data_IF_741181075510
#
_entry.id   IF_741181075510
#
_cell.length_a   1.000
_cell.length_b   1.000
_cell.length_c   1.000
_cell.angle_alpha   90.00
_cell.angle_beta   90.00
_cell.angle_gamma   90.00
#
_symmetry.space_group_name_H-M   'P 1'
#
loop_
_entity.id
_entity.type
_entity.pdbx_description
1 polymer ?
#
# COMPACT_ATOMS: atom_id res chain seq x y z
N UNK A 1 -3.89 -3.02 -32.24
CA UNK A 1 -2.87 -3.37 -32.81
C UNK A 1 -2.34 -2.02 -33.41
N UNK A 2 -0.96 -2.01 -33.46
CA UNK A 2 0.00 -0.91 -33.82
C UNK A 2 1.55 -1.14 -33.42
N UNK A 3 2.15 -0.46 -33.57
CA UNK A 3 3.44 -0.44 -33.28
C UNK A 3 3.60 0.06 -31.92
N UNK A 4 4.67 -0.84 -30.94
CA UNK A 4 4.71 0.05 -29.59
C UNK A 4 6.60 -0.10 -29.65
N UNK A 5 6.54 1.31 -29.08
CA UNK A 5 8.08 1.53 -29.01
C UNK A 5 8.78 1.53 -27.85
N UNK A 6 9.60 0.96 -27.22
CA UNK A 6 10.07 0.69 -25.83
C UNK A 6 11.45 1.30 -25.96
N UNK A 7 11.97 1.89 -25.46
CA UNK A 7 13.51 2.80 -25.45
C UNK A 7 13.88 2.63 -24.17
N UNK A 8 15.04 1.92 -24.03
CA UNK A 8 15.96 1.69 -22.86
C UNK A 8 17.13 2.52 -22.87
N UNK A 9 17.26 3.16 -22.22
CA UNK A 9 18.71 3.96 -21.22
C UNK A 9 19.66 3.23 -21.03
N UNK A 10 19.07 2.24 -19.70
CA UNK A 10 19.88 1.19 -18.91
C UNK A 10 20.32 0.09 -19.63
N UNK A 11 19.36 -1.10 -20.38
CA UNK A 11 19.62 -1.85 -20.69
C UNK A 11 19.41 -2.32 -22.32
N UNK A 12 20.82 -3.15 -22.70
CA UNK A 12 20.87 -3.80 -23.64
C UNK A 12 19.67 -4.41 -24.52
N UNK A 13 19.83 -4.27 -26.03
CA UNK A 13 19.05 -5.18 -26.78
C UNK A 13 18.43 -6.92 -25.92
N UNK A 14 19.67 -6.88 -26.36
CA UNK A 14 19.86 -8.69 -25.68
C UNK A 14 19.80 -8.83 -23.93
N UNK A 15 19.54 -7.80 -23.05
CA UNK A 15 19.19 -8.37 -22.11
C UNK A 15 17.62 -7.87 -21.86
N UNK A 16 17.18 -7.18 -22.55
CA UNK A 16 15.88 -6.86 -22.61
C UNK A 16 14.92 -7.97 -23.31
N UNK A 17 15.77 -8.92 -24.20
CA UNK A 17 15.10 -10.00 -25.25
C UNK A 17 15.00 -11.05 -23.76
N UNK A 18 16.52 -11.26 -23.18
CA UNK A 18 16.31 -12.06 -22.17
C UNK A 18 15.60 -12.31 -21.23
N UNK A 19 15.20 -10.83 -20.82
CA UNK A 19 13.63 -11.04 -20.01
C UNK A 19 12.54 -11.01 -20.15
N UNK A 20 12.37 -10.44 -21.64
CA UNK A 20 11.18 -10.68 -21.89
C UNK A 20 10.85 -12.22 -22.40
N UNK A 21 11.34 -12.51 -23.10
CA UNK A 21 11.34 -14.10 -23.05
C UNK A 21 11.01 -15.20 -22.10
N UNK A 22 11.05 -14.55 -20.90
CA UNK A 22 10.64 -15.18 -19.55
C UNK A 22 9.49 -14.64 -19.19
N UNK A 23 8.58 -13.79 -19.44
CA UNK A 23 7.44 -13.08 -19.49
C UNK A 23 6.89 -13.48 -20.20
N UNK A 24 6.92 -13.79 -21.50
CA UNK A 24 6.20 -14.10 -22.74
C UNK A 24 6.64 -15.18 -23.45
N UNK A 25 5.70 -16.08 -23.75
CA UNK A 25 6.15 -16.99 -24.51
C UNK A 25 6.18 -16.93 -25.94
N UNK A 26 5.49 -16.10 -26.62
CA UNK A 26 5.65 -15.44 -27.72
C UNK A 26 5.78 -13.65 -27.90
N UNK A 27 6.54 -13.25 -28.16
CA UNK A 27 6.49 -12.05 -28.08
C UNK A 27 6.20 -10.92 -29.27
N UNK A 28 5.14 -10.18 -29.33
CA UNK A 28 4.56 -9.56 -30.35
C UNK A 28 5.51 -8.71 -31.37
N UNK A 29 4.94 -9.25 -32.65
CA UNK A 29 5.97 -8.34 -33.92
C UNK A 29 6.00 -7.47 -33.92
N UNK A 30 4.56 -6.36 -33.56
CA UNK A 30 4.99 -5.12 -33.59
C UNK A 30 5.54 -4.39 -32.66
N UNK A 31 6.18 -5.20 -31.39
CA UNK A 31 7.34 -4.46 -30.29
C UNK A 31 8.54 -4.43 -31.05
N UNK A 32 9.29 -3.46 -31.35
CA UNK A 32 9.89 -2.28 -31.11
C UNK A 32 11.27 -1.88 -30.20
N UNK A 33 12.26 -2.32 -30.23
CA UNK A 33 13.66 -2.27 -28.70
C UNK A 33 14.20 -1.30 -29.55
N UNK A 34 14.62 0.38 -28.84
CA UNK A 34 15.63 0.72 -29.37
C UNK A 34 16.17 1.34 -27.93
N UNK A 35 17.50 0.73 -27.76
CA UNK A 35 18.45 1.10 -26.90
C UNK A 35 19.50 2.47 -27.22
N UNK A 36 18.78 3.49 -26.41
CA UNK A 36 18.70 5.03 -27.19
C UNK A 36 18.67 5.80 -25.38
N UNK A 37 19.26 7.11 -25.76
CA UNK A 37 19.20 7.97 -24.50
C UNK A 37 19.42 9.23 -24.69
N UNK A 38 19.54 9.75 -26.51
CA UNK A 38 19.52 10.78 -26.84
C UNK A 38 17.84 11.04 -26.74
N UNK A 39 17.36 11.90 -26.94
CA UNK A 39 15.86 12.64 -27.15
C UNK A 39 15.18 13.00 -28.25
N UNK A 40 16.38 13.56 -29.49
CA UNK A 40 16.36 13.64 -30.51
C UNK A 40 16.43 12.78 -31.21
N UNK A 41 17.12 11.47 -31.28
CA UNK A 41 17.55 10.32 -32.24
C UNK A 41 15.94 9.46 -31.38
N UNK A 42 15.31 9.29 -30.29
CA UNK A 42 13.97 9.07 -30.20
C UNK A 42 13.15 9.75 -30.87
N UNK A 43 13.10 11.33 -30.70
CA UNK A 43 11.81 11.84 -31.66
C UNK A 43 11.87 11.40 -33.10
N UNK A 44 13.14 11.23 -33.63
CA UNK A 44 12.76 10.52 -35.34
C UNK A 44 12.57 9.65 -35.25
N UNK A 45 12.96 8.29 -34.69
CA UNK A 45 12.51 7.56 -34.50
C UNK A 45 10.70 7.24 -34.54
N UNK A 46 10.39 8.30 -33.88
CA UNK A 46 8.76 7.75 -33.31
C UNK A 46 7.95 8.69 -34.58
N UNK A 47 8.93 9.59 -35.60
CA UNK A 47 8.10 10.11 -36.44
C UNK A 47 8.32 9.33 -37.55
N UNK A 48 9.31 7.77 -37.84
CA UNK A 48 9.64 7.07 -39.02
C UNK A 48 8.42 5.91 -38.60
N UNK A 49 8.21 5.20 -36.98
CA UNK A 49 7.72 4.11 -36.90
C UNK A 49 6.14 4.55 -36.35
N UNK A 50 6.26 6.22 -36.38
CA UNK A 50 4.58 6.24 -35.67
C UNK A 50 3.59 5.37 -35.01
N UNK A 51 4.39 4.94 -33.79
CA UNK A 51 3.89 4.51 -32.82
C UNK A 51 2.90 4.72 -32.31
N UNK A 52 2.18 3.27 -32.31
CA UNK A 52 0.41 3.75 -31.05
C UNK A 52 0.67 3.69 -29.40
N UNK A 53 1.77 3.28 -28.81
CA UNK A 53 2.51 3.87 -27.52
C UNK A 53 3.88 3.65 -27.44
N UNK A 54 4.74 5.05 -26.98
CA UNK A 54 5.92 4.68 -26.66
C UNK A 54 6.11 4.39 -25.11
N UNK A 55 7.38 3.93 -24.75
CA UNK A 55 7.92 3.49 -23.13
C UNK A 55 9.41 3.79 -23.34
N UNK A 56 9.30 5.06 -22.28
CA UNK A 56 10.68 4.84 -21.91
C UNK A 56 11.13 4.72 -20.68
N UNK A 57 12.17 4.14 -20.84
CA UNK A 57 12.45 3.37 -19.12
C UNK A 57 14.40 3.23 -19.21
N UNK A 58 15.04 4.20 -18.61
CA UNK A 58 14.10 4.86 -17.56
C UNK A 58 14.15 6.71 -17.88
N UNK A 59 14.09 7.71 -17.17
CA UNK A 59 13.95 8.90 -17.94
C UNK A 59 14.97 9.21 -16.97
N UNK A 60 16.09 8.94 -16.19
CA UNK A 60 16.69 9.53 -15.69
C UNK A 60 18.27 9.24 -16.63
N UNK A 61 17.86 8.05 -17.74
CA UNK A 61 19.20 8.49 -18.43
C UNK A 61 18.90 9.33 -19.65
N UNK A 62 17.86 9.45 -19.76
CA UNK A 62 17.66 10.43 -21.13
C UNK A 62 18.43 11.88 -21.01
N UNK A 63 18.85 12.00 -22.40
CA UNK A 63 19.88 13.48 -22.78
C UNK A 63 19.09 14.07 -23.90
N UNK A 64 19.33 15.40 -23.97
CA UNK A 64 19.49 16.40 -24.81
C UNK A 64 21.32 17.04 -24.77
N UNK A 65 21.32 17.01 -26.19
CA UNK A 65 22.64 18.20 -26.19
C UNK A 65 22.31 19.88 -26.15
N UNK A 66 21.24 19.98 -25.99
CA UNK A 66 20.99 21.26 -26.08
C UNK A 66 21.10 22.20 -24.86
N UNK A 67 21.42 21.09 -23.55
CA UNK A 67 21.73 21.84 -22.41
C UNK A 67 22.98 20.76 -21.64
N UNK A 68 24.14 21.39 -21.03
CA UNK A 68 24.96 20.98 -20.75
C UNK A 68 24.91 20.31 -19.90
N UNK A 69 24.24 19.56 -19.04
CA UNK A 69 24.23 19.19 -17.81
C UNK A 69 24.19 17.63 -17.90
N UNK A 70 24.82 16.55 -16.62
CA UNK A 70 24.52 15.51 -17.14
C UNK A 70 23.56 15.09 -16.83
N UNK A 71 23.00 14.06 -17.93
CA UNK A 71 22.03 12.57 -17.59
C UNK A 71 21.49 12.56 -16.23
N UNK A 72 20.05 12.34 -15.71
CA UNK A 72 19.71 12.47 -14.68
C UNK A 72 19.50 13.56 -13.77
N UNK A 73 20.51 14.56 -14.14
CA UNK A 73 20.30 16.34 -13.65
C UNK A 73 18.67 16.66 -13.28
N UNK A 74 18.18 17.58 -12.74
CA UNK A 74 17.02 18.42 -12.51
C UNK A 74 16.81 18.62 -13.95
N UNK A 75 17.40 19.49 -14.66
CA UNK A 75 17.23 20.30 -15.61
C UNK A 75 17.16 19.27 -17.02
N UNK A 76 17.96 18.56 -16.96
CA UNK A 76 17.50 17.27 -18.44
C UNK A 76 16.30 16.63 -18.09
N UNK A 77 16.48 15.97 -16.80
CA UNK A 77 15.34 15.25 -16.35
C UNK A 77 13.44 16.12 -17.07
N UNK A 78 13.65 17.84 -16.67
CA UNK A 78 12.53 18.14 -16.87
C UNK A 78 12.39 18.83 -18.83
N UNK A 79 13.75 18.96 -19.31
CA UNK A 79 13.77 19.07 -20.72
C UNK A 79 13.31 17.60 -21.06
N UNK A 80 14.08 16.54 -21.18
CA UNK A 80 13.65 15.27 -21.61
C UNK A 80 11.78 15.55 -21.96
N UNK A 81 11.89 15.87 -20.49
CA UNK A 81 10.16 14.90 -20.07
C UNK A 81 9.24 16.00 -20.74
N UNK A 82 9.21 17.45 -20.93
CA UNK A 82 8.68 18.36 -22.08
C UNK A 82 8.77 17.82 -23.29
N UNK A 83 9.70 17.46 -23.91
CA UNK A 83 9.94 16.44 -25.46
C UNK A 83 8.78 15.93 -25.35
N UNK A 84 9.16 14.44 -24.33
CA UNK A 84 7.92 13.58 -24.26
C UNK A 84 7.01 13.77 -24.42
N UNK A 85 6.04 14.77 -23.48
CA UNK A 85 4.91 15.48 -23.58
C UNK A 85 4.58 16.08 -24.74
N UNK A 86 5.88 16.98 -25.90
CA UNK A 86 5.25 17.23 -26.34
C UNK A 86 5.43 16.40 -28.03
N UNK A 87 6.07 15.34 -28.33
CA UNK A 87 5.92 14.17 -28.89
C UNK A 87 4.42 13.47 -28.92
N UNK A 88 4.28 13.33 -27.57
CA UNK A 88 3.39 12.52 -27.24
C UNK A 88 1.93 13.30 -27.64
N UNK A 89 1.66 14.19 -27.99
CA UNK A 89 0.50 15.72 -27.84
C UNK A 89 0.45 15.93 -29.29
N UNK A 90 1.82 15.87 -29.94
CA UNK A 90 1.70 15.99 -31.56
C UNK A 90 0.97 15.46 -32.28
N UNK A 91 2.06 13.92 -32.46
CA UNK A 91 1.18 12.53 -32.80
C UNK A 91 0.33 12.11 -32.20
N UNK A 92 -0.44 12.32 -31.15
CA UNK A 92 -1.74 11.60 -30.14
C UNK A 92 -1.35 10.21 -29.61
N UNK A 93 0.16 9.85 -29.36
CA UNK A 93 1.15 8.66 -28.84
C UNK A 93 0.27 8.82 -27.60
N UNK A 94 0.33 7.48 -26.77
CA UNK A 94 0.20 7.41 -24.91
C UNK A 94 1.56 7.13 -24.70
N UNK A 95 3.00 8.31 -23.83
CA UNK A 95 3.67 8.12 -23.19
C UNK A 95 3.75 7.62 -21.93
N UNK A 96 4.54 6.35 -21.90
CA UNK A 96 4.69 5.57 -20.40
C UNK A 96 6.19 6.02 -20.24
N UNK A 97 6.45 6.76 -18.71
CA UNK A 97 7.84 7.47 -18.39
C UNK A 97 7.88 6.66 -17.32
N UNK A 98 9.04 5.39 -17.58
CA UNK A 98 9.74 4.95 -16.47
C UNK A 98 10.34 5.93 -15.48
N UNK A 99 10.30 6.05 -13.54
CA UNK A 99 11.25 6.78 -13.20
C UNK A 99 11.60 5.72 -11.54
N UNK A 100 13.03 6.12 -11.42
CA UNK A 100 13.26 5.07 -9.99
C UNK A 100 13.33 6.06 -8.90
N UNK A 101 12.77 5.79 -7.81
CA UNK A 101 12.84 6.86 -6.74
C UNK A 101 14.13 6.15 -5.60
N UNK A 102 15.00 6.43 -4.88
CA UNK A 102 16.12 6.49 -4.46
C UNK A 102 15.18 6.16 -3.21
N UNK A 103 15.79 5.32 -2.34
CA UNK A 103 15.84 4.74 -0.85
C UNK A 103 15.40 6.50 0.48
N UNK A 104 16.11 7.53 -0.02
CA UNK A 104 16.13 8.79 0.76
C UNK A 104 14.65 9.75 0.20
N UNK A 105 14.32 9.22 -1.14
CA UNK A 105 13.27 10.20 -1.47
C UNK A 105 13.55 11.50 -2.26
N UNK A 106 14.79 11.49 -2.20
CA UNK A 106 15.78 12.95 -2.05
C UNK A 106 16.25 13.04 -3.59
N UNK A 107 15.89 12.20 -5.26
CA UNK A 107 15.90 12.74 -6.45
C UNK A 107 14.88 13.45 -6.56
N UNK A 108 15.65 15.08 -6.91
CA UNK A 108 15.09 15.90 -7.41
C UNK A 108 14.16 15.58 -9.21
N UNK A 109 14.28 14.21 -9.31
CA UNK A 109 14.35 14.23 -10.84
C UNK A 109 12.46 13.35 -11.05
N UNK A 110 12.27 12.66 -9.86
CA UNK A 110 11.10 12.01 -10.33
C UNK A 110 9.76 12.95 -9.57
N UNK A 111 9.48 13.45 -9.19
CA UNK A 111 9.00 14.63 -8.68
C UNK A 111 8.21 16.11 -9.34
N UNK A 112 9.63 16.31 -10.19
CA UNK A 112 9.24 17.18 -11.23
C UNK A 112 8.28 16.12 -12.45
N UNK A 113 8.70 15.10 -13.25
CA UNK A 113 7.81 14.37 -14.05
C UNK A 113 6.82 13.66 -13.08
N UNK A 114 6.46 14.44 -12.21
CA UNK A 114 4.97 13.88 -11.49
C UNK A 114 3.73 15.00 -11.69
N UNK A 115 4.65 16.19 -11.72
CA UNK A 115 3.80 17.96 -12.11
C UNK A 115 3.28 17.55 -13.25
N UNK A 116 4.03 17.07 -14.53
CA UNK A 116 3.90 17.09 -16.12
C UNK A 116 3.09 16.19 -16.53
N UNK A 117 3.43 15.04 -15.67
CA UNK A 117 2.35 13.83 -16.45
C UNK A 117 0.75 13.75 -15.82
N UNK A 118 -0.20 13.02 -16.70
CA UNK A 118 -1.67 13.23 -16.02
C UNK A 118 -1.48 12.10 -15.52
N UNK A 119 -1.11 11.23 -15.10
CA UNK A 119 -1.17 9.82 -14.53
C UNK A 119 0.08 9.97 -13.73
N UNK A 120 0.07 9.10 -12.29
CA UNK A 120 1.57 8.74 -11.66
C UNK A 120 1.01 7.73 -10.63
N UNK A 121 1.56 6.63 -11.16
CA UNK A 121 1.47 5.25 -10.63
C UNK A 121 2.97 4.69 -10.19
N UNK A 122 2.98 4.71 -8.89
CA UNK A 122 3.97 4.05 -8.22
C UNK A 122 3.65 2.70 -7.48
N UNK A 123 4.80 1.60 -7.81
CA UNK A 123 4.86 0.49 -6.65
C UNK A 123 5.60 0.92 -5.76
N UNK A 124 5.03 -0.17 -4.55
CA UNK A 124 5.61 -0.01 -3.21
C UNK A 124 5.46 -1.47 -3.15
N UNK A 125 6.50 -2.17 -2.33
CA UNK A 125 7.03 -3.52 -1.74
C UNK A 125 8.26 -3.08 -0.70
N UNK A 126 7.71 -4.44 0.21
CA UNK A 126 9.14 -4.89 1.31
C UNK A 126 10.30 -5.79 0.15
N UNK A 127 11.04 -5.42 0.61
CA UNK A 127 11.76 -6.55 -0.40
C UNK A 127 12.35 -7.66 0.22
N UNK A 128 11.61 -8.11 1.64
CA UNK A 128 11.59 -9.58 2.17
C UNK A 128 10.54 -9.98 2.03
N UNK A 129 9.28 -9.14 1.37
CA UNK A 129 7.96 -10.14 0.69
C UNK A 129 7.90 -9.65 -0.95
N UNK A 130 7.94 -10.88 -1.95
CA UNK A 130 7.21 -11.32 -3.25
C UNK A 130 6.26 -10.25 -3.49
N UNK A 131 5.54 -9.58 -2.53
CA UNK A 131 4.44 -9.11 -2.77
C UNK A 131 4.42 -7.30 -3.39
N UNK A 132 3.41 -6.85 -3.90
CA UNK A 132 4.26 -5.61 -4.83
C UNK A 132 2.61 -4.91 -4.45
N UNK A 133 2.38 -3.70 -4.12
CA UNK A 133 1.26 -2.46 -4.10
C UNK A 133 1.50 -1.95 -5.88
N UNK A 134 0.84 -2.10 -6.30
CA UNK A 134 0.57 -0.72 -7.23
C UNK A 134 -0.57 0.06 -7.13
N UNK A 135 -0.18 1.83 -7.09
CA UNK A 135 -0.87 2.60 -6.54
C UNK A 135 -1.00 4.02 -7.52
N UNK A 136 -1.98 4.35 -7.38
CA UNK A 136 -1.85 5.90 -8.49
C UNK A 136 -1.99 6.83 -7.16
N UNK A 137 -0.77 7.79 -7.67
CA UNK A 137 -0.90 8.84 -6.96
C UNK A 137 -1.39 10.02 -7.57
N UNK A 138 -1.74 10.01 -8.96
CA UNK A 138 -2.20 11.03 -9.19
C UNK A 138 -2.94 10.66 -10.44
N UNK A 139 -4.18 11.70 -10.58
CA UNK A 139 -4.81 10.54 -11.74
C UNK A 139 -6.03 11.50 -12.19
N UNK A 140 -5.09 11.94 -13.79
CA UNK A 140 -6.66 13.64 -13.95
C UNK A 140 -7.88 12.93 -14.59
N UNK A 141 -7.55 11.48 -15.14
CA UNK A 141 -8.80 11.20 -15.67
C UNK A 141 -9.52 10.21 -14.95
N UNK A 142 -9.29 9.49 -13.60
CA UNK A 142 -10.19 8.87 -13.21
C UNK A 142 -9.81 9.31 -11.14
N UNK A 143 -10.29 8.26 -10.55
CA UNK A 143 -9.52 8.27 -9.39
C UNK A 143 -8.63 7.51 -9.21
N UNK A 144 -7.90 8.27 -7.53
CA UNK A 144 -6.56 7.62 -7.19
C UNK A 144 -6.86 6.75 -6.34
N UNK A 145 -8.40 6.19 -6.10
CA UNK A 145 -8.04 5.60 -4.87
C UNK A 145 -8.13 4.12 -5.08
N UNK A 146 -8.12 3.53 -6.26
CA UNK A 146 -7.69 2.14 -5.91
C UNK A 146 -6.17 1.45 -6.38
N UNK A 147 -6.20 0.49 -6.18
CA UNK A 147 -5.02 -0.12 -5.75
C UNK A 147 -4.86 -1.97 -6.55
N UNK A 148 -3.63 -1.86 -6.77
CA UNK A 148 -3.74 -3.56 -7.33
C UNK A 148 -2.43 -4.20 -6.78
N UNK A 149 -2.30 -5.27 -6.24
CA UNK A 149 -1.87 -5.92 -5.09
C UNK A 149 -1.29 -6.85 -6.25
N UNK A 150 0.21 -7.71 -7.05
CA UNK A 150 1.04 -8.24 -7.59
C UNK A 150 1.86 -9.06 -6.68
N UNK A 151 2.20 -10.59 -6.69
CA UNK A 151 3.09 -11.40 -6.31
C UNK A 151 4.10 -11.16 -7.24
N UNK A 152 5.31 -10.86 -7.40
CA UNK A 152 6.77 -11.39 -8.08
C UNK A 152 6.92 -13.11 -7.77
N UNK A 153 6.67 -13.57 -9.76
CA UNK A 153 6.83 -14.93 -9.36
C UNK A 153 7.54 -15.11 -10.45
N UNK A 154 7.99 -16.37 -11.00
CA UNK A 154 9.02 -16.41 -11.76
C UNK A 154 8.57 -16.02 -13.03
N UNK A 155 7.85 -15.62 -13.46
CA UNK A 155 6.92 -15.89 -14.91
C UNK A 155 6.75 -13.77 -14.93
N UNK A 156 7.17 -13.10 -13.75
CA UNK A 156 6.71 -11.85 -13.81
C UNK A 156 6.05 -11.36 -12.64
N UNK A 157 5.15 -10.47 -12.85
CA UNK A 157 3.85 -9.62 -11.98
C UNK A 157 2.86 -10.77 -12.39
N UNK A 158 2.40 -11.25 -11.22
CA UNK A 158 0.94 -11.68 -11.54
C UNK A 158 -0.16 -11.35 -10.59
N UNK A 159 -1.23 -11.08 -10.84
CA UNK A 159 -2.37 -10.07 -9.92
C UNK A 159 -2.92 -11.38 -8.63
N UNK A 160 -2.69 -10.30 -7.58
CA UNK A 160 -3.59 -10.89 -6.57
C UNK A 160 -4.86 -10.77 -5.98
N UNK A 161 -5.68 -11.50 -6.77
CA UNK A 161 -7.30 -10.91 -7.17
C UNK A 161 -7.94 -10.72 -5.91
N UNK A 162 -7.66 -11.18 -4.70
CA UNK A 162 -8.08 -11.24 -3.24
C UNK A 162 -6.87 -11.22 -2.29
N UNK A 163 -6.47 -9.83 -1.80
CA UNK A 163 -5.33 -9.58 -1.27
C UNK A 163 -5.55 -10.06 -0.07
N UNK A 164 -7.58 -9.72 0.76
CA UNK A 164 -7.30 -9.85 2.24
C UNK A 164 -7.23 -11.13 2.57
N UNK A 165 -7.64 -11.97 1.29
CA UNK A 165 -7.49 -13.50 1.38
C UNK A 165 -6.58 -14.30 1.77
N UNK A 166 -5.16 -13.41 1.11
CA UNK A 166 -4.19 -14.28 1.03
C UNK A 166 -3.54 -13.82 2.02
N UNK A 167 -3.85 -12.46 2.80
CA UNK A 167 -2.82 -11.67 4.04
C UNK A 167 -3.34 -12.66 5.06
N UNK A 168 -4.84 -13.02 5.10
CA UNK A 168 -5.75 -14.18 6.29
C UNK A 168 -4.89 -15.27 6.44
N UNK A 169 -5.01 -16.04 5.08
CA UNK A 169 -4.12 -17.30 5.11
C UNK A 169 -2.68 -17.51 5.75
N UNK A 170 -2.34 -16.64 5.72
CA UNK A 170 -0.76 -17.03 5.94
C UNK A 170 -0.81 -16.49 8.03
N UNK A 171 -1.77 -16.02 8.17
CA UNK A 171 -1.89 -15.66 9.75
C UNK A 171 -2.19 -16.83 10.89
N UNK A 172 -1.28 -16.49 11.82
CA UNK A 172 -0.87 -17.78 12.46
C UNK A 172 -2.67 -17.49 13.46
N UNK A 173 -3.18 -18.70 13.59
CA UNK A 173 -4.20 -18.91 14.88
C UNK A 173 -4.05 -18.35 16.27
N UNK A 174 -4.68 -17.73 16.84
CA UNK A 174 -4.89 -16.98 18.39
C UNK A 174 -3.19 -16.72 18.44
N UNK A 175 -2.82 -16.15 17.79
CA UNK A 175 -1.26 -15.57 18.00
C UNK A 175 -1.68 -14.34 19.33
N UNK A 176 -0.83 -14.55 20.47
CA UNK A 176 -0.59 -13.40 21.20
C UNK A 176 -0.04 -12.17 20.57
N UNK A 177 -0.10 -11.15 20.41
CA UNK A 177 0.22 -10.02 20.10
C UNK A 177 -0.28 -9.67 18.44
N UNK A 178 -0.98 -10.82 17.87
CA UNK A 178 -1.46 -10.48 16.77
C UNK A 178 -2.66 -10.13 16.59
N UNK A 179 -3.53 -9.12 15.84
CA UNK A 179 -4.85 -8.32 15.52
C UNK A 179 -5.30 -8.05 14.21
N UNK A 180 -6.28 -8.62 13.91
CA UNK A 180 -6.92 -8.13 12.65
C UNK A 180 -7.43 -6.81 12.52
N UNK A 181 -7.06 -6.28 11.44
CA UNK A 181 -8.08 -4.66 11.52
C UNK A 181 -8.40 -4.45 10.24
N UNK A 182 -8.76 -4.00 9.65
CA UNK A 182 -9.26 -2.92 8.11
C UNK A 182 -9.41 -1.77 7.94
N UNK A 183 -8.60 -1.28 7.04
CA UNK A 183 -8.37 0.19 6.67
C UNK A 183 -9.19 0.50 5.53
N UNK A 184 -9.31 1.51 5.00
CA UNK A 184 -10.39 1.42 4.08
C UNK A 184 -9.90 2.38 2.81
N UNK A 185 -8.87 1.64 1.58
CA UNK A 185 -8.23 1.75 1.33
C UNK A 185 -8.49 1.92 -0.35
N UNK A 186 -8.35 3.49 -1.21
CA UNK A 186 -9.37 3.47 -2.46
C UNK A 186 -10.84 3.33 -2.32
N UNK A 187 -11.19 2.17 -3.26
CA UNK A 187 -12.73 1.82 -3.09
C UNK A 187 -12.96 0.32 -2.00
N UNK A 188 -12.21 0.11 -1.74
CA UNK A 188 -12.67 -1.56 -1.43
C UNK A 188 -11.52 -1.02 0.33
N UNK A 189 -12.60 -2.18 1.18
CA UNK A 189 -11.62 -2.49 2.39
C UNK A 189 -10.87 -3.21 2.46
N UNK A 190 -9.74 -2.86 2.83
CA UNK A 190 -8.37 -4.04 3.09
C UNK A 190 -8.34 -4.25 4.37
N UNK A 191 -8.55 -5.69 3.98
CA UNK A 191 -7.89 -6.64 5.95
C UNK A 191 -6.70 -6.48 6.36
N UNK A 192 -6.20 -6.40 7.48
CA UNK A 192 -4.68 -6.81 7.39
C UNK A 192 -4.29 -7.34 8.79
N UNK A 193 -2.94 -7.61 9.10
CA UNK A 193 -2.67 -8.31 10.53
C UNK A 193 -1.85 -7.10 10.61
N UNK A 194 -2.34 -6.70 12.14
CA UNK A 194 -1.16 -5.97 12.60
C UNK A 194 -0.57 -6.98 14.04
N UNK A 195 0.52 -7.04 13.91
CA UNK A 195 1.45 -7.76 15.13
C UNK A 195 2.17 -6.55 15.61
N UNK A 196 2.30 -7.02 17.11
CA UNK A 196 3.17 -6.41 18.22
C UNK A 196 3.65 -7.29 19.12
N UNK A 197 5.06 -6.89 19.22
CA UNK A 197 6.05 -7.71 20.44
C UNK A 197 6.37 -6.61 21.00
N UNK A 198 6.07 -6.48 22.53
CA UNK A 198 6.88 -5.81 24.04
C UNK A 198 7.30 -7.39 24.96
N UNK A 199 8.66 -6.55 24.99
CA UNK A 199 9.65 -7.31 25.93
C UNK A 199 10.36 -6.37 26.66
N UNK A 200 10.79 -6.75 27.77
CA UNK A 200 11.43 -5.82 28.63
C UNK A 200 12.71 -5.34 28.15
N UNK A 201 13.06 -3.98 27.83
CA UNK A 201 14.26 -3.65 27.77
C UNK A 201 15.36 -3.74 28.33
N UNK A 202 16.64 -4.20 27.72
CA UNK A 202 17.96 -4.32 28.27
C UNK A 202 18.25 -2.67 29.25
N UNK A 203 19.34 -2.69 29.58
CA UNK A 203 20.15 -1.33 30.07
C UNK A 203 20.32 -0.36 29.03
N UNK A 204 19.67 0.88 29.13
CA UNK A 204 19.23 1.58 28.13
C UNK A 204 17.70 2.40 28.12
N UNK A 205 17.66 3.03 26.99
CA UNK A 205 16.38 3.51 26.59
C UNK A 205 15.80 2.17 25.77
N UNK A 206 14.54 2.14 26.54
CA UNK A 206 13.25 1.70 25.48
C UNK A 206 13.15 1.91 24.00
N UNK A 207 13.13 1.12 22.92
CA UNK A 207 13.33 0.94 21.62
C UNK A 207 11.67 0.76 21.52
N UNK A 208 11.35 1.81 20.20
CA UNK A 208 9.87 2.04 19.87
C UNK A 208 10.01 2.00 18.29
N UNK A 209 9.65 0.69 17.82
CA UNK A 209 10.11 0.88 16.11
C UNK A 209 8.63 0.45 15.82
N UNK A 210 8.03 0.89 14.53
CA UNK A 210 6.90 0.80 13.88
C UNK A 210 7.03 0.24 12.17
N UNK A 211 6.56 -0.73 11.81
CA UNK A 211 6.70 -1.23 10.47
C UNK A 211 5.59 -0.89 9.81
N UNK A 212 4.84 0.14 8.67
CA UNK A 212 3.42 0.05 8.56
C UNK A 212 2.46 1.21 8.94
N UNK A 213 3.09 1.45 10.14
CA UNK A 213 2.64 3.20 11.78
C UNK A 213 3.48 3.75 11.19
N UNK A 214 2.84 4.92 11.61
CA UNK A 214 3.75 6.28 12.20
C UNK A 214 4.37 5.97 13.19
N UNK A 215 5.84 6.29 13.51
CA UNK A 215 6.52 6.34 14.82
C UNK A 215 5.77 7.30 15.55
N UNK A 216 5.39 8.39 15.34
CA UNK A 216 4.88 9.64 16.17
C UNK A 216 3.62 8.76 17.09
N UNK A 217 2.80 8.62 15.86
CA UNK A 217 1.60 7.72 16.24
C UNK A 217 1.11 6.64 17.06
N UNK A 218 2.38 5.84 16.72
CA UNK A 218 2.74 4.81 17.41
C UNK A 218 3.01 4.94 19.16
N UNK A 219 4.01 6.14 19.48
CA UNK A 219 4.64 6.89 20.60
C UNK A 219 3.13 7.15 21.55
N UNK A 220 2.47 8.27 20.70
CA UNK A 220 1.19 8.63 20.80
C UNK A 220 -0.05 7.72 21.56
N UNK A 221 -0.07 6.46 20.93
CA UNK A 221 -0.98 5.40 21.32
C UNK A 221 -0.16 4.81 22.72
N UNK A 222 0.96 4.25 22.54
CA UNK A 222 1.59 4.08 23.59
C UNK A 222 1.38 4.86 24.95
N UNK A 223 1.75 6.07 25.04
CA UNK A 223 1.39 6.88 26.05
C UNK A 223 -0.19 6.93 26.60
N UNK A 224 -1.29 6.94 25.39
CA UNK A 224 -2.64 6.92 26.15
C UNK A 224 -2.65 5.40 26.54
N UNK A 225 -1.91 4.15 26.10
CA UNK A 225 -2.38 3.28 26.84
C UNK A 225 -1.41 3.15 28.53
N UNK A 226 -0.53 3.41 28.87
CA UNK A 226 0.15 3.58 29.88
C UNK A 226 -0.29 4.50 31.11
N UNK A 227 -1.16 5.90 29.92
CA UNK A 227 -1.62 6.65 31.32
C UNK A 227 -2.87 6.04 31.49
N UNK A 228 -4.13 6.13 30.50
CA UNK A 228 -5.62 5.35 30.61
C UNK A 228 -5.64 3.89 31.07
N UNK A 229 -4.67 3.08 30.73
CA UNK A 229 -4.86 1.45 31.31
C UNK A 229 -3.81 0.94 32.04
N UNK A 230 -2.67 1.82 33.20
CA UNK A 230 -1.96 1.59 33.90
C UNK A 230 -0.97 0.53 33.29
N UNK A 231 -0.40 0.40 31.70
CA UNK A 231 0.60 -0.34 31.64
C UNK A 231 1.71 -0.02 31.62
N UNK A 232 2.89 -0.65 31.88
CA UNK A 232 4.76 -0.17 32.66
C UNK A 232 5.03 -0.38 31.21
N UNK A 233 4.33 0.69 30.56
CA UNK A 233 5.73 0.40 28.93
C UNK A 233 6.51 0.84 29.08
N UNK A 234 7.36 2.08 29.82
CA UNK A 234 8.28 2.95 29.92
C UNK A 234 9.70 1.94 29.80
N UNK A 235 9.93 0.78 30.03
CA UNK A 235 10.50 -0.09 30.25
C UNK A 235 10.80 -1.50 29.54
N UNK A 236 9.63 -1.37 28.55
CA UNK A 236 9.41 -2.14 27.54
C UNK A 236 9.93 -1.70 25.86
N UNK A 237 10.84 -2.68 25.29
CA UNK A 237 11.24 -2.55 23.92
C UNK A 237 9.65 -2.75 23.32
N UNK A 238 9.12 -2.01 22.36
CA UNK A 238 7.62 -2.17 21.27
C UNK A 238 8.18 -2.17 20.10
N UNK A 239 8.14 -3.17 19.36
CA UNK A 239 7.89 -3.53 18.00
C UNK A 239 6.39 -3.60 17.77
N UNK A 240 6.27 -2.95 16.59
CA UNK A 240 4.72 -3.38 16.01
C UNK A 240 4.79 -3.33 14.43
N UNK A 241 4.25 -4.34 13.54
CA UNK A 241 4.37 -4.39 12.37
C UNK A 241 2.87 -4.79 11.86
N UNK A 242 2.67 -4.02 10.46
CA UNK A 242 1.81 -3.98 10.06
C UNK A 242 2.48 -5.19 8.46
N UNK A 243 1.38 -6.47 9.03
CA UNK A 243 2.27 -7.34 7.77
C UNK A 243 1.68 -7.28 5.96
N UNK A 244 2.76 -7.36 5.16
CA UNK A 244 2.61 -7.41 3.86
C UNK A 244 3.13 -6.37 3.18
N UNK A 245 3.95 -5.42 4.03
CA UNK A 245 4.55 -4.01 4.08
C UNK A 245 3.95 -3.05 3.54
N UNK A 246 2.44 -2.72 3.69
CA UNK A 246 1.41 -1.97 3.65
C UNK A 246 1.80 -1.17 4.65
N UNK A 247 1.67 0.42 4.20
CA UNK A 247 1.62 1.30 5.14
C UNK A 247 -0.04 2.40 5.01
N UNK A 248 -1.04 1.87 5.74
CA UNK A 248 -1.82 2.22 5.60
C UNK A 248 -2.04 4.07 5.96
N UNK A 249 -2.96 4.68 5.29
CA UNK A 249 -2.84 5.91 5.54
C UNK A 249 -4.21 6.21 6.48
N UNK A 250 -4.02 7.14 7.32
CA UNK A 250 -5.04 7.52 8.42
C UNK A 250 -4.79 6.89 9.46
N UNK A 251 -6.11 6.30 10.45
CA UNK A 251 -5.56 6.58 11.81
C UNK A 251 -7.07 4.79 11.94
N UNK A 252 -7.15 4.60 11.07
CA UNK A 252 -7.81 3.11 11.36
C UNK A 252 -7.51 2.19 12.29
N UNK A 253 -6.15 1.88 11.94
CA UNK A 253 -5.27 0.53 12.29
C UNK A 253 -5.06 1.25 13.83
N UNK A 254 -5.40 2.34 14.83
CA UNK A 254 -4.94 3.07 16.35
C UNK A 254 -5.51 1.74 17.10
N UNK A 255 -6.88 1.79 17.45
CA UNK A 255 -7.46 0.59 18.20
C UNK A 255 -6.64 -0.84 18.07
N UNK A 256 -6.47 -1.04 16.90
CA UNK A 256 -5.73 -2.80 16.08
C UNK A 256 -4.39 -3.08 16.83
N UNK A 257 -3.45 -1.63 16.53
CA UNK A 257 -2.16 -1.14 17.01
C UNK A 257 -2.22 -1.25 19.00
N UNK A 258 -3.61 -0.88 19.54
CA UNK A 258 -3.23 -0.67 20.91
C UNK A 258 -3.73 -2.30 21.69
N UNK A 259 -4.76 -2.94 20.85
CA UNK A 259 -4.95 -4.61 21.30
C UNK A 259 -4.01 -5.34 21.11
N UNK A 260 -3.32 -5.36 19.85
CA UNK A 260 -1.93 -5.63 19.67
C UNK A 260 -1.16 -5.52 20.71
N UNK A 261 -0.37 -4.78 21.08
CA UNK A 261 0.29 -4.21 22.03
C UNK A 261 -0.21 -4.25 23.42
N UNK A 262 -1.30 -4.16 23.69
CA UNK A 262 -2.21 -5.12 24.99
C UNK A 262 -1.98 -6.50 25.17
N UNK A 263 -2.35 -6.74 23.97
CA UNK A 263 -2.08 -8.63 23.99
C UNK A 263 -0.68 -9.23 24.18
N UNK A 264 0.50 -7.99 23.39
CA UNK A 264 1.72 -9.14 23.90
C UNK A 264 1.95 -8.67 25.27
N UNK A 265 1.36 -7.53 25.60
CA UNK A 265 1.97 -7.35 27.22
C UNK A 265 1.42 -8.24 28.47
N UNK A 266 0.07 -8.67 27.53
CA UNK A 266 -0.76 -9.62 28.72
C UNK A 266 -0.33 -11.29 28.51
N UNK A 267 0.19 -11.15 27.26
CA UNK A 267 0.53 -13.03 27.01
C UNK A 267 -0.87 -13.58 26.60
N UNK A 268 -1.85 -12.81 26.22
CA UNK A 268 -2.99 -13.01 25.76
C UNK A 268 -3.26 -12.96 24.39
N UNK A 269 -4.05 -13.71 23.63
CA UNK A 269 -4.80 -13.65 22.40
C UNK A 269 -6.29 -13.18 22.19
N UNK A 270 -6.45 -12.07 21.22
CA UNK A 270 -7.75 -11.40 21.31
C UNK A 270 -8.55 -12.68 20.28
N UNK A 271 -7.96 -13.56 19.98
CA UNK A 271 -8.72 -14.36 18.79
C UNK A 271 -8.71 -14.15 17.32
N UNK A 272 -8.53 -14.92 16.62
CA UNK A 272 -8.20 -14.51 14.91
C UNK A 272 -9.61 -14.29 14.20
N UNK A 273 -10.65 -14.76 15.06
CA UNK A 273 -11.93 -14.32 14.36
C UNK A 273 -12.21 -12.78 14.67
N UNK A 274 -11.64 -12.21 15.25
CA UNK A 274 -12.29 -10.95 15.66
C UNK A 274 -11.26 -9.70 15.24
N UNK A 275 -12.01 -8.87 14.34
CA UNK A 275 -11.48 -7.46 13.60
C UNK A 275 -11.58 -6.58 14.25
N UNK A 276 -10.60 -5.76 14.50
CA UNK A 276 -11.04 -4.29 15.28
C UNK A 276 -10.32 -3.35 14.29
N UNK A 277 -10.96 -2.12 14.69
CA UNK A 277 -10.42 -0.75 13.97
C UNK A 277 -10.93 0.39 14.37
N UNK A 278 -10.76 1.41 14.57
CA UNK A 278 -11.43 2.83 14.94
C UNK A 278 -9.96 3.81 15.49
N UNK A 279 -9.92 4.73 15.67
CA UNK A 279 -9.15 6.10 15.83
C UNK A 279 -9.49 6.43 17.48
N UNK A 280 -8.23 6.45 18.08
CA UNK A 280 -7.75 6.55 19.73
C UNK A 280 -8.02 8.08 19.89
N UNK A 281 -8.57 9.14 20.41
CA UNK A 281 -7.84 10.25 21.24
C UNK A 281 -6.99 9.91 22.08
N UNK A 282 -6.20 11.45 22.28
CA UNK A 282 -5.00 11.44 23.36
C UNK A 282 -5.64 11.76 24.71
N UNK A 283 -7.01 11.30 25.11
CA UNK A 283 -8.44 11.46 26.17
C UNK A 283 -8.47 10.17 26.28
N UNK A 284 -8.29 9.02 25.60
CA UNK A 284 -8.50 7.65 25.43
C UNK A 284 -9.79 7.64 24.96
N UNK A 285 -10.90 8.46 24.51
CA UNK A 285 -11.86 7.98 23.83
C UNK A 285 -11.64 7.23 22.25
N UNK A 286 -12.12 6.74 21.87
CA UNK A 286 -12.59 6.26 20.44
C UNK A 286 -13.63 6.67 19.56
N UNK A 287 -12.64 7.08 18.37
CA UNK A 287 -13.44 7.76 17.76
C UNK A 287 -13.91 7.02 16.06
N UNK A 288 -14.96 7.42 15.55
CA UNK A 288 -15.54 6.85 14.20
C UNK A 288 -14.72 7.52 13.46
N UNK A 289 -14.81 6.07 12.95
CA UNK A 289 -14.01 6.46 11.29
C UNK A 289 -15.35 6.68 10.24
N UNK A 290 -14.77 6.93 8.97
CA UNK A 290 -15.65 6.77 7.50
C UNK A 290 -15.28 5.57 7.69
N UNK A 291 -16.60 5.12 6.33
CA UNK A 291 -16.83 3.87 5.36
C UNK A 291 -16.82 2.59 6.61
N UNK A 292 -17.03 2.84 7.65
CA UNK A 292 -17.14 1.74 8.76
C UNK A 292 -18.52 0.52 7.71
N UNK A 293 -19.44 1.11 7.68
CA UNK A 293 -19.70 0.18 6.97
C UNK A 293 -19.71 -0.87 6.08
N UNK A 294 -18.55 -0.28 5.03
CA UNK A 294 -18.19 -1.35 4.09
C UNK A 294 -17.07 -2.44 4.77
N UNK A 295 -16.44 -1.80 5.78
CA UNK A 295 -15.66 -2.71 6.53
C UNK A 295 -16.17 -3.91 7.81
N UNK A 296 -17.30 -3.38 7.60
CA UNK A 296 -18.15 -4.40 8.73
C UNK A 296 -19.22 -5.33 7.33
N UNK A 297 -19.24 -5.06 6.45
CA UNK A 297 -19.75 -5.89 5.52
C UNK A 297 -18.78 -6.83 5.13
N UNK A 298 -17.20 -6.52 4.75
CA UNK A 298 -16.13 -7.29 4.53
C UNK A 298 -15.96 -8.07 5.56
N UNK A 299 -15.91 -7.54 7.02
CA UNK A 299 -15.72 -8.36 7.72
C UNK A 299 -16.78 -9.89 7.94
N UNK A 300 -18.05 -9.57 7.48
CA UNK A 300 -19.42 -10.29 7.33
C UNK A 300 -19.07 -11.33 6.23
N UNK A 301 -18.02 -10.93 5.05
CA UNK A 301 -17.78 -11.82 3.89
C UNK A 301 -16.91 -12.58 4.43
N UNK A 302 -15.67 -12.29 4.97
CA UNK A 302 -14.39 -12.92 4.74
C UNK A 302 -14.61 -14.03 6.22
N UNK A 303 -16.00 -13.82 7.06
CA UNK A 303 -16.07 -15.19 7.96
C UNK A 303 -15.93 -14.63 9.28
N UNK A 304 -15.80 -13.41 9.87
CA UNK A 304 -15.46 -13.02 11.10
C UNK A 304 -16.49 -12.72 11.93
N UNK A 305 -16.28 -13.28 13.19
CA UNK A 305 -17.32 -13.62 14.24
C UNK A 305 -17.70 -12.28 14.88
N UNK A 306 -16.65 -11.47 15.48
CA UNK A 306 -16.65 -9.97 15.89
C UNK A 306 -15.61 -9.24 15.55
N UNK A 307 -16.40 -8.25 15.72
CA UNK A 307 -16.00 -6.59 15.38
C UNK A 307 -15.95 -5.28 15.92
N UNK A 308 -14.99 -5.01 16.53
CA UNK A 308 -14.47 -4.89 17.58
C UNK A 308 -14.04 -2.89 17.09
N UNK A 309 -15.12 -1.81 17.38
CA UNK A 309 -15.52 -0.67 16.91
C UNK A 309 -15.31 0.44 17.56
N UNK A 310 -15.47 1.63 17.27
CA UNK A 310 -16.17 2.94 18.39
C UNK A 310 -17.29 2.55 17.93
N UNK A 311 -17.86 2.91 19.62
CA UNK A 311 -19.35 2.71 19.91
C UNK A 311 -20.24 3.50 19.10
N UNK A 312 -19.97 5.11 18.33
CA UNK A 312 -20.72 5.90 17.59
C UNK A 312 -20.53 5.07 15.94
N UNK A 313 -19.60 4.34 16.14
CA UNK A 313 -19.82 3.58 14.31
C UNK A 313 -20.82 2.32 14.69
N UNK A 314 -20.88 1.77 15.59
CA UNK A 314 -21.77 0.23 16.73
C UNK A 314 -23.21 0.98 16.35
N UNK A 315 -23.43 2.37 16.86
CA UNK A 315 -24.87 2.88 16.74
C UNK A 315 -25.32 2.99 15.61
N UNK A 316 -24.25 3.57 14.46
CA UNK A 316 -24.84 3.87 12.95
C UNK A 316 -25.13 2.77 12.54
N UNK A 317 -24.39 1.56 12.87
CA UNK A 317 -24.53 0.33 11.79
C UNK A 317 -25.27 -0.86 11.90
N UNK A 318 -26.01 -0.48 13.43
CA UNK A 318 -27.05 -1.90 13.35
C UNK A 318 -27.84 -2.40 12.73
N UNK A 319 -28.12 -1.60 11.61
CA UNK A 319 -29.12 -1.57 10.32
C UNK A 319 -28.35 -2.69 9.56
N UNK A 320 -27.35 -2.20 9.19
CA UNK A 320 -26.17 -2.91 8.59
C UNK A 320 -25.53 -4.28 9.04
N UNK A 321 -25.32 -4.47 10.23
CA UNK A 321 -25.35 -5.52 11.20
C UNK A 321 -26.59 -6.25 11.07
N UNK A 322 -27.47 -6.31 10.66
CA UNK A 322 -29.23 -6.97 10.87
C UNK A 322 -29.19 -7.41 9.48
N UNK A 323 -28.66 -6.84 8.28
CA UNK A 323 -28.63 -7.32 7.13
C UNK A 323 -27.69 -8.33 7.19
N UNK A 324 -26.63 -7.77 7.03
CA UNK A 324 -25.03 -9.02 7.13
C UNK A 324 -26.02 -10.17 7.63
N UNK A 325 -26.09 -10.43 9.41
CA UNK A 325 -26.64 -11.35 9.82
C UNK A 325 -28.26 -11.98 8.69
N UNK A 326 -28.88 -11.56 8.36
CA UNK A 326 -29.58 -12.08 7.50
C UNK A 326 -29.12 -12.92 6.62
N UNK A 327 -28.07 -12.39 5.87
CA UNK A 327 -27.27 -13.37 4.80
C UNK A 327 -26.74 -14.22 5.31
N UNK A 328 -26.13 -14.07 6.26
CA UNK A 328 -25.17 -14.81 7.12
C UNK A 328 -25.97 -15.74 7.24
N UNK A 329 -27.53 -15.96 7.92
CA UNK A 329 -28.17 -17.15 8.31
C UNK A 329 -28.51 -17.85 7.21
N UNK A 330 -29.09 -17.06 6.46
CA UNK A 330 -29.15 -17.71 4.99
C UNK A 330 -27.90 -18.98 4.38
N UNK A 331 -27.10 -18.70 4.67
CA UNK A 331 -25.60 -19.17 4.20
C UNK A 331 -25.56 -19.97 5.34
N UNK A 332 -26.30 -20.48 6.26
CA UNK A 332 -25.97 -21.62 7.63
C UNK A 332 -24.54 -20.81 8.40
N UNK A 333 -24.28 -19.65 8.70
CA UNK A 333 -23.15 -19.00 9.30
C UNK A 333 -23.56 -18.43 10.32
N UNK A 334 -22.30 -18.63 11.58
CA UNK A 334 -22.93 -17.71 12.59
C UNK A 334 -22.68 -16.31 12.54
N UNK A 335 -23.81 -15.56 13.49
CA UNK A 335 -24.21 -14.49 13.32
C UNK A 335 -22.97 -13.50 13.68
N UNK A 336 -22.40 -12.24 12.83
CA UNK A 336 -21.68 -11.14 13.16
C UNK A 336 -21.82 -10.41 14.14
N UNK A 337 -21.18 -10.54 15.91
CA UNK A 337 -21.13 -9.71 16.89
C UNK A 337 -20.92 -8.45 16.59
N UNK A 338 -21.16 -7.01 17.25
CA UNK A 338 -20.27 -6.26 17.11
C UNK A 338 -20.28 -5.28 18.04
N UNK A 339 -19.04 -5.16 18.61
CA UNK A 339 -18.84 -4.63 20.21
C UNK A 339 -18.42 -3.32 20.07
N UNK A 340 -19.10 -2.49 20.53
CA UNK A 340 -18.91 -0.89 20.59
C UNK A 340 -18.09 -0.27 21.95
N UNK A 341 -17.29 0.26 21.50
CA UNK A 341 -15.98 0.46 22.68
C UNK A 341 -16.38 2.21 22.61
N UNK A 342 -16.36 2.91 23.61
CA UNK A 342 -16.45 4.12 23.89
C UNK A 342 -15.29 4.52 24.46
N UNK A 343 -14.22 3.74 25.04
CA UNK A 343 -13.17 3.94 25.83
C UNK A 343 -11.79 3.08 25.87
N UNK A 344 -10.70 3.60 25.73
CA UNK A 344 -9.65 2.56 25.62
C UNK A 344 -9.64 1.65 26.78
N UNK A 345 -9.84 1.81 28.07
CA UNK A 345 -9.42 1.11 29.19
C UNK A 345 -10.93 0.12 28.80
N UNK A 346 -11.97 0.34 27.87
CA UNK A 346 -12.73 -1.06 27.82
C UNK A 346 -12.25 -2.47 27.44
N UNK A 347 -10.89 -1.99 26.88
CA UNK A 347 -10.39 -3.26 26.01
C UNK A 347 -10.22 -4.39 26.72
N UNK A 348 -10.17 -4.30 28.05
CA UNK A 348 -9.24 -5.27 29.11
C UNK A 348 -10.32 -6.21 28.94
N UNK A 349 -11.92 -6.06 28.59
CA UNK A 349 -13.13 -6.60 28.59
C UNK A 349 -12.83 -7.62 27.46
N UNK A 350 -12.21 -7.51 26.38
CA UNK A 350 -12.31 -8.50 25.41
C UNK A 350 -11.57 -9.38 25.38
N UNK A 351 -10.36 -9.50 26.14
CA UNK A 351 -9.19 -11.04 26.49
C UNK A 351 -9.98 -11.82 28.08
#
# INVERSE_FOLDING_TARGET
KGTVLYVSGEESEEQIKIRADRVCDKLPEDLYILAETNIDVIAEACQQLNPVFLIIDSIQTMYTSDIESAPGSVSQVRTCGNELMRIGKMHGIPVFIVAHVTKSGDLAGPRIVEHMVDCVLSFTGDRSHEMRILRAQKNRFGTTSEIGAFEMAQQGLMEIENLSGTLLEEMEKDSEGAVVTAVYEGTRPLVLEVQALTSQANIGFARRTALGVDNSRLSMILAVLEKKMGLSLINQDVYVNIVGGIRPEGTYTDLAVALAVYSSYRGKALGSSTLAFGEIGLTGDLRAVQNGEKILREAGHLGFERVVLPIRNAERLKKTLASINKERQEKGLQPLKMVGIKNISEVQNLF
#
